data_IF_502688328386
#
_entry.id   IF_502688328386
#
_cell.length_a   1.000
_cell.length_b   1.000
_cell.length_c   1.000
_cell.angle_alpha   90.00
_cell.angle_beta   90.00
_cell.angle_gamma   90.00
#
_symmetry.space_group_name_H-M   'P 1'
#
loop_
_entity.id
_entity.type
_entity.pdbx_description
1 polymer ?
#
# COMPACT_ATOMS: atom_id res chain seq x y z
N UNK A 1 -0.49 8.05 4.22
CA UNK A 1 -0.95 6.32 3.12
C UNK A 1 0.13 5.69 2.25
N UNK A 2 0.02 4.39 1.63
CA UNK A 2 0.50 4.51 0.67
C UNK A 2 -0.22 3.80 -0.49
N UNK A 3 0.38 4.13 -2.12
CA UNK A 3 -0.26 3.77 -3.36
C UNK A 3 -0.63 2.12 -2.91
N UNK A 4 -1.93 2.07 -3.85
CA UNK A 4 -2.09 0.42 -3.49
C UNK A 4 -0.91 -0.56 -4.55
N UNK A 5 -0.58 -0.10 -5.38
CA UNK A 5 0.26 -0.75 -6.35
C UNK A 5 1.93 -0.85 -5.76
N UNK A 6 1.99 -0.23 -4.94
CA UNK A 6 3.34 -0.88 -3.90
C UNK A 6 3.20 -1.47 -3.19
N UNK A 7 1.96 -1.63 -2.28
CA UNK A 7 1.23 -2.39 -1.39
C UNK A 7 1.64 -4.07 -1.89
N UNK A 8 0.50 -3.67 -3.19
CA UNK A 8 0.73 -4.89 -4.01
C UNK A 8 2.42 -5.83 -3.87
N UNK A 9 3.00 -5.13 -4.51
CA UNK A 9 4.40 -5.45 -5.04
C UNK A 9 5.09 -6.09 -3.94
N UNK A 10 5.30 -5.33 -2.73
CA UNK A 10 5.78 -5.58 -1.57
C UNK A 10 5.30 -6.68 -0.92
N UNK A 11 3.87 -7.05 -0.98
CA UNK A 11 3.25 -8.21 -0.64
C UNK A 11 3.77 -9.17 -1.39
N UNK A 12 3.39 -8.93 -2.46
CA UNK A 12 4.12 -10.29 -3.79
C UNK A 12 5.29 -10.77 -3.67
N UNK A 13 6.52 -9.68 -3.09
CA UNK A 13 7.69 -9.99 -2.25
C UNK A 13 7.70 -10.91 -1.43
N UNK A 14 7.08 -10.60 -0.56
CA UNK A 14 6.97 -11.48 0.47
C UNK A 14 5.96 -12.62 0.45
N UNK A 15 5.71 -13.43 -0.89
CA UNK A 15 4.36 -14.58 -0.76
C UNK A 15 3.23 -14.74 -0.62
N UNK A 16 2.62 -12.80 -0.93
CA UNK A 16 1.44 -12.82 -0.20
C UNK A 16 0.43 -12.16 -1.46
N UNK A 17 -0.62 -12.74 -1.78
CA UNK A 17 -1.32 -12.27 -3.15
C UNK A 17 -1.65 -11.33 -2.42
N UNK A 18 -2.56 -10.44 -3.01
CA UNK A 18 -3.19 -9.27 -2.61
C UNK A 18 -3.92 -8.46 -3.88
N UNK A 19 -5.17 -7.85 -4.08
CA UNK A 19 -5.60 -7.32 -4.91
C UNK A 19 -5.68 -5.39 -5.07
N UNK A 20 -5.36 -4.69 -5.62
CA UNK A 20 -5.49 -3.40 -5.80
C UNK A 20 -6.88 -2.33 -6.57
N UNK A 21 -7.59 -3.66 -7.34
CA UNK A 21 -8.63 -3.60 -8.59
C UNK A 21 -9.61 -5.05 -8.90
N UNK A 22 -10.72 -4.48 -9.59
CA UNK A 22 -11.10 -5.45 -9.92
C UNK A 22 -10.10 -6.19 -11.04
N UNK A 23 -10.22 -7.52 -11.16
CA UNK A 23 -9.26 -8.73 -11.72
C UNK A 23 -9.16 -8.45 -13.67
N UNK A 24 -10.25 -7.51 -13.38
CA UNK A 24 -10.76 -7.31 -15.38
C UNK A 24 -10.23 -6.38 -16.12
N UNK A 25 -9.67 -5.18 -14.65
CA UNK A 25 -8.63 -4.04 -15.02
C UNK A 25 -7.63 -4.17 -15.70
N UNK A 26 -6.94 -6.02 -16.19
CA UNK A 26 -5.52 -5.91 -16.24
C UNK A 26 -4.79 -5.52 -17.46
N UNK A 27 -4.10 -4.28 -16.88
CA UNK A 27 -3.62 -3.10 -18.24
C UNK A 27 -4.40 -2.05 -17.88
N UNK A 28 -4.93 -1.21 -16.69
CA UNK A 28 -5.35 0.07 -16.46
C UNK A 28 -4.99 0.25 -14.97
N UNK A 29 -4.10 1.48 -15.29
CA UNK A 29 -3.71 1.75 -14.50
C UNK A 29 -4.86 3.55 -13.53
N UNK A 30 -5.94 2.86 -13.99
CA UNK A 30 -6.98 4.48 -13.65
C UNK A 30 -7.61 4.04 -12.38
N UNK A 31 -8.31 5.64 -11.89
CA UNK A 31 -8.80 4.64 -10.61
C UNK A 31 -10.21 3.79 -10.82
N UNK A 32 -10.14 3.16 -9.87
CA UNK A 32 -11.44 1.55 -10.34
C UNK A 32 -12.54 2.57 -9.67
N UNK A 33 -13.90 1.93 -11.26
CA UNK A 33 -14.76 2.37 -11.09
C UNK A 33 -15.72 2.35 -10.24
N UNK A 34 -15.46 0.79 -9.17
CA UNK A 34 -16.03 0.86 -8.05
C UNK A 34 -15.86 1.62 -7.03
N UNK A 35 -14.41 2.06 -6.52
CA UNK A 35 -14.48 3.56 -5.76
C UNK A 35 -14.56 4.57 -6.23
N UNK A 36 -15.03 4.81 -7.59
CA UNK A 36 -15.33 6.09 -7.87
C UNK A 36 -17.34 6.03 -7.80
N UNK A 37 -17.77 4.63 -7.61
CA UNK A 37 -19.43 5.02 -7.64
C UNK A 37 -19.33 4.83 -6.33
N UNK A 38 -18.43 4.63 -5.04
CA UNK A 38 -18.31 4.74 -3.77
C UNK A 38 -18.36 6.10 -3.55
N UNK A 39 -17.98 7.25 -4.28
CA UNK A 39 -17.63 8.28 -4.42
C UNK A 39 -16.26 8.67 -3.55
N UNK A 40 -15.46 8.26 -3.81
CA UNK A 40 -14.37 8.28 -3.17
C UNK A 40 -13.03 9.29 -4.26
N UNK A 41 -12.43 9.89 -3.79
CA UNK A 41 -11.28 10.27 -4.62
C UNK A 41 -10.77 9.69 -5.50
N UNK A 42 -9.84 10.04 -6.33
CA UNK A 42 -8.94 9.71 -7.20
C UNK A 42 -7.65 8.99 -6.45
N UNK A 43 -7.41 9.56 -5.17
CA UNK A 43 -6.64 9.93 -4.49
C UNK A 43 -6.71 8.81 -4.01
N UNK A 44 -7.66 8.65 -3.13
CA UNK A 44 -8.57 7.22 -2.35
C UNK A 44 -8.48 6.14 -3.32
N UNK A 45 -8.90 5.94 -4.20
CA UNK A 45 -9.15 5.15 -5.16
C UNK A 45 -7.77 4.54 -5.25
N UNK A 46 -6.96 5.09 -5.97
CA UNK A 46 -5.03 4.83 -6.09
C UNK A 46 -4.65 4.17 -4.99
N UNK A 47 -4.92 4.43 -3.60
CA UNK A 47 -4.61 4.08 -2.62
C UNK A 47 -5.42 2.69 -1.71
N UNK A 48 -6.39 1.91 -2.69
CA UNK A 48 -7.25 0.83 -2.34
C UNK A 48 -6.55 -0.56 -2.42
N UNK A 49 -6.19 -1.10 -1.38
CA UNK A 49 -6.34 -2.20 -1.25
C UNK A 49 -7.42 -3.37 -0.98
N UNK A 50 -7.68 -4.52 -1.65
CA UNK A 50 -8.60 -5.57 -1.23
C UNK A 50 -7.28 -7.01 -0.45
N UNK A 51 -7.78 -7.46 0.66
CA UNK A 51 -6.99 -8.50 0.91
C UNK A 51 -9.03 -9.69 0.95
N UNK A 52 -8.65 -10.94 0.52
CA UNK A 52 -9.90 -11.69 0.55
C UNK A 52 -9.18 -13.00 0.79
N UNK A 53 -10.23 -13.65 2.19
CA UNK A 53 -9.64 -15.16 2.56
C UNK A 53 -10.29 -16.02 2.30
N UNK A 54 -10.14 -16.96 2.50
CA UNK A 54 -10.86 -18.52 2.12
C UNK A 54 -10.63 -19.37 3.18
N UNK A 55 -11.73 -20.61 3.06
CA UNK A 55 -11.26 -21.99 3.64
C UNK A 55 -10.05 -22.40 4.29
N UNK A 56 -8.89 -22.20 3.65
CA UNK A 56 -7.68 -22.65 3.91
C UNK A 56 -6.85 -21.61 4.36
N UNK A 57 -7.41 -19.93 4.12
CA UNK A 57 -6.68 -19.36 5.12
C UNK A 57 -5.84 -19.69 6.31
N UNK A 58 -5.19 -19.62 6.69
CA UNK A 58 -4.17 -20.11 8.30
C UNK A 58 -3.90 -18.84 8.76
N UNK A 59 -3.95 -19.12 10.34
CA UNK A 59 -3.27 -17.86 11.34
C UNK A 59 -1.95 -17.39 11.04
N UNK A 60 -1.20 -18.45 10.66
CA UNK A 60 0.42 -17.98 9.96
C UNK A 60 0.22 -17.14 9.42
N UNK A 61 -0.29 -17.44 7.88
CA UNK A 61 -0.97 -16.28 6.82
C UNK A 61 -0.93 -15.05 7.17
N UNK A 62 -1.63 -14.82 8.15
CA UNK A 62 -2.27 -13.28 8.78
C UNK A 62 -1.32 -12.74 9.45
N UNK A 63 0.03 -13.69 10.25
CA UNK A 63 0.90 -13.05 10.81
C UNK A 63 2.07 -12.62 10.16
N UNK A 64 2.32 -13.46 8.68
CA UNK A 64 3.33 -13.07 8.09
C UNK A 64 2.66 -11.79 6.88
N UNK A 65 1.27 -11.37 6.72
CA UNK A 65 0.96 -10.37 6.43
C UNK A 65 0.90 -8.97 7.38
N UNK A 66 0.46 -9.38 8.54
CA UNK A 66 0.93 -7.97 9.51
C UNK A 66 2.15 -7.97 9.74
N UNK A 67 2.98 -8.94 9.35
CA UNK A 67 4.31 -7.96 9.92
C UNK A 67 4.92 -7.76 8.17
N UNK A 68 4.33 -7.95 7.31
CA UNK A 68 4.58 -7.66 6.11
C UNK A 68 4.47 -6.48 6.03
N UNK A 69 2.93 -5.52 6.47
CA UNK A 69 2.86 -4.43 6.89
C UNK A 69 3.47 -3.32 7.92
N UNK A 70 3.44 -4.27 8.98
CA UNK A 70 4.72 -3.87 10.24
C UNK A 70 5.70 -2.60 9.52
N UNK A 71 6.69 -4.00 9.02
CA UNK A 71 8.28 -3.19 8.40
C UNK A 71 7.88 -2.08 7.19
N UNK A 72 6.94 -2.23 5.95
CA UNK A 72 6.08 -1.24 5.41
C UNK A 72 6.12 0.24 5.91
N UNK A 73 5.49 -0.07 7.47
CA UNK A 73 4.93 1.27 7.73
C UNK A 73 6.29 1.82 8.75
N UNK A 74 7.16 0.99 8.84
CA UNK A 74 8.28 1.55 9.73
C UNK A 74 9.78 2.06 8.86
N UNK A 75 9.58 1.42 7.38
CA UNK A 75 10.51 1.77 6.50
C UNK A 75 10.02 3.27 5.91
N UNK A 76 8.42 3.59 5.71
CA UNK A 76 7.98 4.94 5.54
C UNK A 76 8.43 5.87 6.50
N UNK A 77 8.20 5.52 8.30
CA UNK A 77 8.13 6.88 8.68
C UNK A 77 10.02 7.01 9.20
N UNK A 78 10.60 6.14 8.38
CA UNK A 78 12.68 6.10 8.27
C UNK A 78 12.92 6.80 7.13
N UNK A 79 12.10 6.74 6.23
CA UNK A 79 12.21 8.09 5.14
C UNK A 79 11.88 9.29 5.54
N UNK A 80 10.41 9.40 6.36
CA UNK A 80 9.92 10.94 6.56
C UNK A 80 10.96 11.88 7.96
N UNK A 81 11.90 10.54 8.51
CA UNK A 81 12.40 11.25 9.71
C UNK A 81 13.81 11.94 8.95
N UNK A 82 14.35 11.00 7.64
CA UNK A 82 15.38 11.71 6.89
C UNK A 82 15.04 12.71 6.14
N UNK A 83 13.69 12.68 5.43
CA UNK A 83 13.55 14.13 4.72
C UNK A 83 12.77 15.01 5.99
N UNK A 84 12.55 15.27 6.74
CA UNK A 84 12.51 16.31 7.46
C UNK A 84 13.91 17.02 7.96
N UNK A 85 14.84 15.78 8.13
CA UNK A 85 16.31 16.10 9.01
C UNK A 85 17.22 17.19 8.09
N UNK A 86 16.87 16.55 6.35
CA UNK A 86 17.53 17.25 5.41
C UNK A 86 16.76 18.97 5.37
N UNK A 87 15.63 18.67 5.17
CA UNK A 87 14.85 20.00 4.98
C UNK A 87 15.02 21.19 6.17
N UNK A 88 14.88 20.66 7.54
CA UNK A 88 15.53 21.29 8.71
C UNK A 88 16.96 21.70 8.89
N UNK A 89 18.13 20.61 8.34
CA UNK A 89 19.30 21.32 8.13
C UNK A 89 20.10 22.11 6.95
N UNK A 90 18.93 22.06 5.94
CA UNK A 90 19.06 23.30 4.55
C UNK A 90 18.24 24.08 4.61
N UNK A 91 17.93 24.56 5.60
CA UNK A 91 17.24 25.80 5.70
C UNK A 91 18.50 26.78 7.35
N UNK A 92 19.82 26.28 7.12
CA UNK A 92 20.81 26.66 8.30
C UNK A 92 21.63 27.36 7.26
N UNK A 93 21.95 27.39 5.70
CA UNK A 93 22.47 27.76 4.90
C UNK A 93 22.07 28.82 4.02
N UNK A 94 21.05 29.33 4.20
CA UNK A 94 20.63 30.56 3.24
C UNK A 94 19.87 31.52 4.33
#
# INVERSE_FOLDING_TARGET
SFEGQYVMLECNRSNICISTGSACSAGYHGPSETMKALRKTEQEALQFIRISFGRHTTAEQLEQLLHTFTVLWEQKKGEFDIDRRIKANGRQQA
#
